data_IF_286428419515
#
_entry.id   IF_286428419515
#
_cell.length_a   1.000
_cell.length_b   1.000
_cell.length_c   1.000
_cell.angle_alpha   90.00
_cell.angle_beta   90.00
_cell.angle_gamma   90.00
#
_symmetry.space_group_name_H-M   'P 1'
#
loop_
_entity.id
_entity.type
_entity.pdbx_description
1 polymer ?
#
# COMPACT_ATOMS: atom_id res chain seq x y z
N UNK A 1 26.30 26.30 -6.27
CA UNK A 1 24.96 26.14 -6.34
C UNK A 1 24.40 24.99 -5.73
N UNK A 2 23.28 24.95 -4.50
CA UNK A 2 22.61 23.82 -3.86
C UNK A 2 21.52 23.52 -4.75
N UNK A 3 21.55 22.33 -5.84
CA UNK A 3 20.26 22.25 -6.75
C UNK A 3 18.94 21.89 -5.62
N UNK A 4 18.74 22.75 -5.27
CA UNK A 4 17.31 22.21 -4.31
C UNK A 4 17.04 24.01 -3.90
N UNK A 5 16.08 24.23 -4.35
CA UNK A 5 15.16 25.19 -4.56
C UNK A 5 13.28 24.52 -4.25
N UNK A 6 13.44 24.46 -3.31
CA UNK A 6 11.87 24.02 -2.62
C UNK A 6 11.19 25.12 -1.75
N UNK A 7 9.69 24.94 -1.89
CA UNK A 7 9.08 25.68 -1.05
C UNK A 7 8.69 24.64 -0.14
N UNK A 8 8.69 24.78 1.33
CA UNK A 8 8.25 24.03 2.14
C UNK A 8 6.52 23.71 2.51
N UNK A 9 5.92 25.09 1.68
CA UNK A 9 4.59 24.72 1.66
C UNK A 9 3.62 24.17 0.40
N UNK A 10 4.78 24.28 -0.94
CA UNK A 10 4.58 23.45 -1.95
C UNK A 10 4.87 22.03 -1.64
N UNK A 11 5.74 21.48 -0.98
CA UNK A 11 5.97 20.26 -0.63
C UNK A 11 4.50 19.67 0.18
N UNK A 12 4.28 20.33 1.25
CA UNK A 12 2.97 19.96 2.31
C UNK A 12 1.70 20.26 1.25
N UNK A 13 1.83 20.98 0.39
CA UNK A 13 0.75 20.84 -0.71
C UNK A 13 0.62 19.45 -1.41
N UNK A 14 1.70 19.30 -2.05
CA UNK A 14 1.99 17.37 -2.81
C UNK A 14 1.70 16.50 -1.73
N UNK A 15 2.23 16.77 -0.42
CA UNK A 15 1.80 16.06 0.68
C UNK A 15 0.73 15.30 1.28
N UNK A 16 -0.38 16.37 0.82
CA UNK A 16 -1.80 16.74 1.19
C UNK A 16 -2.55 15.48 -0.09
N UNK A 17 -2.27 16.18 -1.01
CA UNK A 17 -2.42 15.28 -2.21
C UNK A 17 -2.70 14.14 -2.18
N UNK A 18 -0.82 13.31 -1.94
CA UNK A 18 -0.42 12.25 -2.23
C UNK A 18 -1.16 11.43 -0.69
N UNK A 19 -1.68 11.93 0.15
CA UNK A 19 -2.49 11.65 1.54
C UNK A 19 -4.15 11.27 0.92
N UNK A 20 -4.09 12.18 0.04
CA UNK A 20 -5.98 11.55 -0.05
C UNK A 20 -5.62 10.45 -1.42
N UNK A 21 -5.44 10.62 -1.89
CA UNK A 21 -4.50 9.55 -3.27
C UNK A 21 -4.24 8.50 -2.56
N UNK A 22 -4.06 7.99 -1.29
CA UNK A 22 -3.66 6.85 -0.60
C UNK A 22 -4.59 6.62 0.55
N UNK A 23 -5.67 7.45 0.65
CA UNK A 23 -7.06 7.37 1.42
C UNK A 23 -7.95 6.64 0.77
N UNK A 24 -7.59 7.30 -0.56
CA UNK A 24 -8.86 6.32 -1.86
C UNK A 24 -7.87 5.35 -2.23
N UNK A 25 -7.00 5.08 -2.26
CA UNK A 25 -6.50 3.92 -2.95
C UNK A 25 -6.66 2.66 -1.25
N UNK A 26 -6.43 3.28 -0.70
CA UNK A 26 -7.03 2.16 0.35
C UNK A 26 -8.52 1.79 0.82
N UNK A 27 -9.58 2.81 0.28
CA UNK A 27 -10.76 2.31 0.06
C UNK A 27 -10.98 1.57 -0.95
N UNK A 28 -10.25 1.69 -2.07
CA UNK A 28 -10.81 0.82 -3.31
C UNK A 28 -9.95 -0.65 -3.44
N UNK A 29 -8.85 -0.67 -2.37
CA UNK A 29 -8.23 -2.26 -1.84
C UNK A 29 -9.14 -2.89 -1.15
N UNK A 30 -9.61 -1.83 -0.24
CA UNK A 30 -11.13 -2.82 0.54
C UNK A 30 -11.82 -2.82 -0.51
N UNK A 31 -12.84 -1.97 -1.28
CA UNK A 31 -13.48 -2.73 -1.77
C UNK A 31 -12.99 -3.64 -3.32
N UNK A 32 -11.64 -3.89 -3.74
CA UNK A 32 -11.41 -5.19 -4.19
C UNK A 32 -11.42 -6.28 -3.77
N UNK A 33 -10.84 -6.02 -1.94
CA UNK A 33 -11.42 -7.57 -1.03
C UNK A 33 -12.71 -7.69 -1.09
N UNK A 34 -13.45 -6.84 -1.27
CA UNK A 34 -14.97 -7.79 -0.99
C UNK A 34 -15.15 -7.71 -2.23
N UNK A 35 -15.46 -7.45 -3.37
CA UNK A 35 -15.91 -7.74 -4.86
C UNK A 35 -14.85 -9.04 -4.98
N UNK A 36 -13.71 -9.41 -4.76
CA UNK A 36 -12.97 -10.67 -5.42
C UNK A 36 -13.36 -11.83 -4.37
N UNK A 37 -14.28 -11.47 -3.35
CA UNK A 37 -14.66 -12.53 -2.07
C UNK A 37 -16.01 -12.70 -2.65
N UNK A 38 -17.12 -11.57 -3.16
CA UNK A 38 -18.01 -12.36 -3.56
C UNK A 38 -18.09 -12.90 -5.03
N UNK A 39 -17.15 -12.43 -5.76
CA UNK A 39 -16.93 -12.89 -7.00
C UNK A 39 -16.69 -14.44 -7.29
N UNK A 40 -15.69 -14.97 -5.79
CA UNK A 40 -15.91 -16.29 -5.80
C UNK A 40 -16.58 -16.68 -5.35
N UNK A 41 -17.50 -16.37 -4.15
CA UNK A 41 -18.60 -17.24 -3.50
C UNK A 41 -19.79 -17.52 -4.80
N UNK A 42 -19.82 -16.50 -5.51
CA UNK A 42 -20.57 -16.25 -7.17
C UNK A 42 -20.33 -17.12 -8.78
N UNK A 43 -18.81 -17.81 -7.88
CA UNK A 43 -18.42 -18.19 -9.09
C UNK A 43 -18.53 -20.07 -9.60
N UNK A 44 -19.82 -20.21 -8.28
CA UNK A 44 -20.05 -21.62 -8.64
C UNK A 44 -19.30 -22.81 -8.10
N UNK A 45 -19.73 -23.91 -7.41
CA UNK A 45 -19.78 -24.89 -7.18
C UNK A 45 -19.44 -25.72 -8.07
N UNK A 46 -18.53 -27.01 -7.51
CA UNK A 46 -18.44 -28.42 -8.47
C UNK A 46 -19.45 -29.34 -8.09
N UNK A 47 -20.27 -29.75 -9.28
CA UNK A 47 -21.26 -30.45 -9.31
C UNK A 47 -21.04 -32.27 -9.03
N UNK A 48 -21.89 -32.60 -7.90
CA UNK A 48 -22.21 -34.03 -7.54
C UNK A 48 -22.13 -34.52 -6.33
N UNK A 49 -22.28 -35.74 -5.39
CA UNK A 49 -22.93 -36.52 -4.42
C UNK A 49 -22.22 -36.33 -3.13
N UNK A 50 -22.28 -35.10 -2.15
CA UNK A 50 -21.29 -34.74 -1.28
C UNK A 50 -22.05 -34.98 0.31
N UNK A 51 -21.02 -35.19 1.31
CA UNK A 51 -21.67 -35.35 2.62
C UNK A 51 -21.57 -34.07 3.02
N UNK A 52 -22.33 -32.96 2.88
CA UNK A 52 -22.59 -31.78 3.26
C UNK A 52 -22.00 -30.55 2.22
N UNK A 53 -21.86 -29.52 2.56
CA UNK A 53 -22.13 -28.51 1.74
C UNK A 53 -21.15 -28.61 -0.01
N UNK A 54 -21.52 -28.45 -1.02
CA UNK A 54 -20.78 -28.19 -2.14
C UNK A 54 -19.33 -27.22 -1.90
N UNK A 55 -18.57 -28.31 -2.56
CA UNK A 55 -17.12 -27.57 -2.37
C UNK A 55 -16.34 -25.89 -3.23
N UNK A 56 -16.08 -25.04 -2.86
CA UNK A 56 -15.53 -24.12 -3.77
C UNK A 56 -15.38 -24.77 -5.25
N UNK A 57 -15.92 -24.12 -6.55
CA UNK A 57 -15.74 -24.19 -7.80
C UNK A 57 -14.12 -23.90 -8.49
N UNK A 58 -13.50 -24.44 -9.46
CA UNK A 58 -12.44 -23.87 -9.98
C UNK A 58 -12.08 -22.95 -10.30
N UNK A 59 -13.49 -21.48 -10.53
CA UNK A 59 -13.27 -20.55 -11.02
C UNK A 59 -13.28 -19.54 -9.36
N UNK A 60 -13.59 -20.22 -8.44
CA UNK A 60 -13.81 -19.63 -7.38
C UNK A 60 -11.88 -19.75 -6.53
N UNK A 61 -11.43 -20.98 -6.54
CA UNK A 61 -10.32 -21.43 -6.37
C UNK A 61 -9.14 -20.27 -6.97
N UNK A 62 -9.62 -20.27 -8.71
CA UNK A 62 -8.63 -19.12 -9.22
C UNK A 62 -8.50 -17.59 -8.94
N UNK A 63 -9.72 -17.51 -8.74
CA UNK A 63 -10.09 -16.08 -7.93
C UNK A 63 -9.17 -15.17 -6.79
N UNK A 64 -9.07 -16.90 -5.44
CA UNK A 64 -8.75 -16.35 -4.60
C UNK A 64 -7.17 -16.56 -4.62
N UNK A 65 -6.65 -17.42 -5.89
CA UNK A 65 -4.94 -17.52 -6.09
C UNK A 65 -4.88 -16.59 -6.74
N UNK A 66 -5.84 -15.58 -7.75
CA UNK A 66 -4.76 -14.47 -7.85
C UNK A 66 -5.24 -13.13 -6.91
N UNK A 67 -6.00 -13.12 -6.13
CA UNK A 67 -5.96 -12.42 -4.95
C UNK A 67 -4.64 -12.98 -4.02
N UNK A 68 -4.08 -13.49 -3.56
CA UNK A 68 -2.98 -14.24 -3.13
C UNK A 68 -1.95 -13.67 -3.75
N UNK A 69 -1.74 -13.97 -5.24
CA UNK A 69 -0.50 -13.32 -5.50
C UNK A 69 -0.12 -12.25 -5.87
N UNK A 70 -1.41 -11.36 -5.54
CA UNK A 70 -1.14 -9.44 -6.14
C UNK A 70 -1.27 -9.16 -4.64
N UNK A 71 -1.15 -9.52 -3.91
CA UNK A 71 -1.29 -9.54 -2.02
C UNK A 71 0.43 -8.61 -1.97
N UNK A 72 1.07 -9.42 -2.55
CA UNK A 72 2.61 -8.99 -2.04
C UNK A 72 2.59 -7.59 -3.09
N UNK A 73 2.20 -7.20 -4.14
CA UNK A 73 2.22 -6.11 -4.83
C UNK A 73 1.54 -5.02 -4.10
N UNK A 74 0.54 -5.48 -3.38
CA UNK A 74 -0.21 -4.34 -2.68
C UNK A 74 0.29 -3.64 -1.70
N UNK A 75 0.92 -4.68 -1.18
CA UNK A 75 1.10 -4.24 0.50
C UNK A 75 2.76 -3.58 0.50
N UNK A 76 3.41 -3.71 -1.38
CA UNK A 76 4.68 -3.14 -2.02
C UNK A 76 4.37 -1.65 -2.26
N UNK A 77 3.22 -1.96 -3.12
CA UNK A 77 2.68 -0.23 -3.16
C UNK A 77 2.44 1.14 -1.75
N UNK A 78 1.67 -0.11 -0.89
CA UNK A 78 1.65 0.71 0.36
C UNK A 78 3.10 1.01 1.15
N UNK A 79 3.71 -0.02 1.02
CA UNK A 79 4.80 0.68 1.84
C UNK A 79 6.02 1.54 1.13
N UNK A 80 5.63 1.33 -0.12
CA UNK A 80 6.60 2.64 -1.35
C UNK A 80 5.93 3.92 -1.28
N UNK A 81 4.68 4.03 -1.04
CA UNK A 81 3.89 5.33 -0.62
C UNK A 81 4.27 6.13 0.36
N UNK A 82 4.48 4.89 2.06
CA UNK A 82 4.56 5.48 2.94
C UNK A 82 5.98 5.84 3.20
N UNK A 83 7.00 4.87 2.75
CA UNK A 83 8.54 5.73 2.79
C UNK A 83 8.45 6.41 1.94
N UNK A 84 7.65 7.04 0.83
CA UNK A 84 8.48 8.13 -0.13
C UNK A 84 8.08 9.33 0.79
N UNK A 85 6.71 9.12 1.30
CA UNK A 85 6.20 10.58 1.94
C UNK A 85 7.12 10.77 3.12
N UNK A 86 7.21 10.18 3.95
CA UNK A 86 8.10 10.26 5.63
C UNK A 86 9.29 10.49 4.41
N UNK A 87 9.81 9.78 3.68
CA UNK A 87 11.25 10.82 3.03
C UNK A 87 11.30 12.11 2.79
N UNK A 88 10.05 12.38 2.11
CA UNK A 88 10.08 13.85 1.39
C UNK A 88 9.91 14.58 3.08
N UNK A 89 9.41 14.23 3.97
CA UNK A 89 9.38 15.30 5.19
C UNK A 89 10.48 15.00 5.82
N UNK A 90 11.54 14.43 6.12
CA UNK A 90 12.58 14.07 6.47
C UNK A 90 13.60 15.53 5.45
N UNK A 91 13.67 15.10 4.40
CA UNK A 91 14.11 16.08 3.70
C UNK A 91 13.96 17.37 3.54
N UNK A 92 12.51 17.36 3.47
CA UNK A 92 11.97 18.70 3.70
C UNK A 92 12.53 19.47 4.70
N UNK A 93 12.54 19.00 6.50
CA UNK A 93 13.07 19.29 7.49
C UNK A 93 14.36 19.88 7.15
N UNK A 94 15.13 18.45 6.78
CA UNK A 94 16.52 18.93 6.76
C UNK A 94 17.05 19.79 5.89
N UNK A 95 16.26 20.52 4.70
CA UNK A 95 16.64 21.60 4.21
C UNK A 95 16.19 22.49 4.99
N UNK A 96 15.23 23.00 5.47
CA UNK A 96 14.88 24.02 6.26
C UNK A 96 16.26 24.54 6.95
N UNK A 97 16.66 23.20 7.95
CA UNK A 97 17.49 22.95 8.67
C UNK A 97 18.92 23.50 8.18
N UNK A 98 18.99 23.95 6.91
CA UNK A 98 20.38 23.85 6.02
C UNK A 98 21.42 22.81 5.74
N UNK A 99 21.10 21.77 6.44
CA UNK A 99 21.66 20.34 5.93
C UNK A 99 21.32 19.74 4.85
N UNK A 100 22.19 20.05 3.80
CA UNK A 100 21.44 19.87 2.20
C UNK A 100 22.16 18.56 2.22
N UNK A 101 23.33 18.17 2.56
CA UNK A 101 23.62 16.78 2.42
C UNK A 101 22.95 15.70 3.24
N UNK A 102 21.76 15.61 4.26
CA UNK A 102 20.97 15.18 5.15
C UNK A 102 19.84 15.07 4.42
N UNK A 103 19.09 16.35 3.44
CA UNK A 103 17.97 16.38 2.26
C UNK A 103 18.18 15.35 1.55
N UNK A 104 19.41 15.69 0.90
CA UNK A 104 19.62 14.69 -0.27
C UNK A 104 19.76 13.12 -0.10
N UNK A 105 20.36 13.22 1.49
CA UNK A 105 20.32 11.66 1.69
C UNK A 105 18.64 10.94 2.07
N UNK A 106 18.50 11.64 2.60
CA UNK A 106 16.82 11.08 3.15
C UNK A 106 16.32 11.04 1.16
N UNK A 107 16.33 12.13 0.29
CA UNK A 107 15.68 11.75 -0.34
C UNK A 107 16.29 10.43 -1.45
N UNK A 108 17.42 10.13 -1.77
CA UNK A 108 17.87 8.92 -1.83
C UNK A 108 17.69 8.09 -1.57
N UNK A 109 17.78 7.81 -0.12
CA UNK A 109 16.80 6.59 0.78
C UNK A 109 15.51 6.42 0.56
N UNK A 110 14.60 7.59 0.38
CA UNK A 110 13.19 7.66 0.20
C UNK A 110 12.83 7.12 -1.25
N UNK A 111 13.82 7.07 -2.31
CA UNK A 111 13.81 6.19 -3.57
C UNK A 111 14.00 4.91 -3.56
N UNK A 112 14.87 4.17 -2.25
CA UNK A 112 15.18 2.86 -3.07
C UNK A 112 14.12 2.09 -2.50
N UNK A 113 13.58 0.70 -3.02
CA UNK A 113 12.76 0.18 -2.43
C UNK A 113 12.56 -0.24 -1.14
N UNK A 114 11.40 -0.49 -0.39
CA UNK A 114 11.32 -0.92 0.96
C UNK A 114 11.71 -1.98 1.58
N UNK A 115 12.05 -2.05 2.54
CA UNK A 115 12.97 -3.11 3.64
C UNK A 115 12.20 -4.30 3.62
N UNK A 116 12.56 -4.99 4.23
CA UNK A 116 11.56 -5.99 4.34
C UNK A 116 10.94 -5.57 5.98
N UNK A 117 11.30 -5.22 6.77
CA UNK A 117 10.64 -4.10 8.17
C UNK A 117 9.83 -3.25 7.84
N UNK A 118 9.99 -2.21 6.70
CA UNK A 118 8.79 -1.65 6.11
C UNK A 118 7.65 -2.19 5.65
N UNK A 119 7.90 -3.43 4.80
CA UNK A 119 7.12 -4.52 4.20
C UNK A 119 6.00 -5.25 5.69
N UNK A 120 6.61 -5.32 6.35
CA UNK A 120 6.26 -6.11 7.19
C UNK A 120 5.25 -4.72 8.71
N UNK A 121 6.02 -3.56 8.40
CA UNK A 121 4.88 -2.34 9.45
C UNK A 121 3.22 -2.32 8.75
N UNK A 122 3.34 -2.36 7.27
CA UNK A 122 2.39 -2.11 7.05
C UNK A 122 1.70 -3.46 6.83
N UNK A 123 1.64 -4.58 7.17
CA UNK A 123 0.80 -5.95 6.94
C UNK A 123 0.57 -5.76 8.70
N UNK A 124 1.15 -5.32 9.88
CA UNK A 124 0.94 -5.00 10.84
C UNK A 124 -0.14 -4.17 11.27
N UNK A 125 0.14 -2.77 10.48
CA UNK A 125 -1.29 -1.57 10.97
C UNK A 125 -2.88 -2.28 10.24
N UNK A 126 -2.77 -3.22 9.13
CA UNK A 126 -4.39 -4.24 8.84
C UNK A 126 -5.01 -4.59 10.10
N UNK A 127 -3.64 -5.27 10.77
CA UNK A 127 -4.79 -6.33 12.16
C UNK A 127 -5.12 -5.63 13.09
N UNK A 128 -4.25 -4.28 13.80
CA UNK A 128 -4.96 -3.47 14.41
C UNK A 128 -5.62 -2.23 13.91
N UNK A 129 -6.47 -2.04 12.82
CA UNK A 129 -7.44 -1.29 12.62
C UNK A 129 -8.90 -2.04 12.56
N UNK A 130 -9.17 -3.36 12.17
CA UNK A 130 -10.05 -3.78 12.28
C UNK A 130 -11.34 -4.03 13.86
N UNK A 131 -10.70 -2.94 14.93
CA UNK A 131 -11.70 -3.01 16.04
C UNK A 131 -12.64 -2.00 15.76
N UNK A 132 -13.71 -1.62 15.47
CA UNK A 132 -14.64 -0.95 15.75
C UNK A 132 -15.80 -1.93 15.57
#
# INVERSE_FOLDING_TARGET
MTGWDISPSGVESILSLVGLAADDLSKDVKGYGTSVQDAAESAGTISGPYCGGPPVGPVGAAVANFVSDTESSIKFMAARIKKTMDGTVKATGAYIDGDLAMAARAQRDAAKAPTPAELQAVGERAKHGGGE
#
